data_IF_879173856287
#
_entry.id   IF_879173856287
#
_cell.length_a   1.000
_cell.length_b   1.000
_cell.length_c   1.000
_cell.angle_alpha   90.00
_cell.angle_beta   90.00
_cell.angle_gamma   90.00
#
_symmetry.space_group_name_H-M   'P 1'
#
loop_
_entity.id
_entity.type
_entity.pdbx_description
1 polymer ?
#
# COMPACT_ATOMS: atom_id res chain seq x y z
N UNK A 1 -16.85 22.63 -19.37
CA UNK A 1 -15.27 22.19 -18.91
C UNK A 1 -14.67 21.05 -18.75
N UNK A 2 -14.47 20.35 -18.80
CA UNK A 2 -13.74 18.93 -18.47
C UNK A 2 -12.37 19.15 -17.40
N UNK A 3 -12.67 19.12 -16.15
CA UNK A 3 -10.88 18.72 -15.32
C UNK A 3 -10.38 17.31 -15.48
N UNK A 4 -9.41 17.54 -16.24
CA UNK A 4 -8.68 16.29 -16.45
C UNK A 4 -7.69 16.65 -14.65
N UNK A 5 -7.29 15.27 -14.20
CA UNK A 5 -6.21 14.88 -13.27
C UNK A 5 -5.15 14.16 -13.57
N UNK A 6 -4.11 14.39 -13.43
CA UNK A 6 -2.85 13.62 -13.19
C UNK A 6 -2.83 12.64 -12.26
N UNK A 7 -1.91 11.69 -12.59
CA UNK A 7 -1.82 10.56 -11.54
C UNK A 7 -0.50 9.86 -12.11
N UNK A 8 0.45 9.10 -11.20
CA UNK A 8 1.55 8.49 -11.12
C UNK A 8 1.02 6.83 -11.29
N UNK A 9 1.87 5.54 -11.91
CA UNK A 9 1.35 4.27 -11.34
C UNK A 9 1.57 3.95 -10.09
N UNK A 10 2.10 4.09 -8.89
CA UNK A 10 2.47 3.32 -7.60
C UNK A 10 4.05 3.52 -7.39
N UNK A 11 4.50 2.60 -8.11
CA UNK A 11 5.98 2.01 -7.95
C UNK A 11 7.09 2.96 -8.28
N UNK A 12 7.92 2.66 -7.26
CA UNK A 12 9.12 3.62 -7.09
C UNK A 12 10.47 2.95 -7.20
N UNK A 13 11.36 3.42 -7.62
CA UNK A 13 12.63 2.84 -7.81
C UNK A 13 13.15 3.02 -6.02
N UNK A 14 14.01 1.44 -5.54
CA UNK A 14 14.58 1.90 -3.91
C UNK A 14 15.12 2.64 -4.30
N UNK A 15 15.17 3.79 -2.50
CA UNK A 15 15.78 4.86 -2.80
C UNK A 15 16.71 4.21 -1.55
N UNK A 16 16.54 3.31 -0.19
CA UNK A 16 17.71 2.66 0.66
C UNK A 16 17.42 1.09 0.61
N UNK A 17 17.96 0.73 2.06
CA UNK A 17 18.02 -0.74 1.83
C UNK A 17 16.29 -1.28 1.96
N UNK A 18 16.03 -2.46 0.99
CA UNK A 18 15.05 -2.91 0.86
C UNK A 18 14.37 -3.43 2.04
N UNK A 19 15.02 -4.66 3.07
CA UNK A 19 15.07 -4.75 3.97
C UNK A 19 14.78 -3.94 5.90
N UNK A 20 15.44 -2.78 5.52
CA UNK A 20 14.82 -2.08 6.41
C UNK A 20 13.38 -1.06 5.78
N UNK A 21 13.14 -1.04 5.09
CA UNK A 21 11.79 -0.66 4.19
C UNK A 21 10.61 -1.49 4.66
N UNK A 22 10.68 -3.00 4.48
CA UNK A 22 9.81 -4.08 5.23
C UNK A 22 9.81 -4.33 6.19
N UNK A 23 11.00 -3.85 7.37
CA UNK A 23 10.66 -4.11 8.80
C UNK A 23 9.95 -3.26 9.05
N UNK A 24 10.38 -1.57 8.57
CA UNK A 24 9.68 -0.66 9.08
C UNK A 24 8.25 -0.31 8.77
N UNK A 25 7.89 -1.01 7.37
CA UNK A 25 6.44 -0.96 7.02
C UNK A 25 5.90 -2.24 8.27
N UNK A 26 6.08 -3.02 8.53
CA UNK A 26 5.37 -3.84 9.52
C UNK A 26 5.47 -3.17 11.27
N UNK A 27 6.65 -2.66 11.66
CA UNK A 27 7.03 -1.62 12.55
C UNK A 27 5.80 -0.72 12.90
N UNK A 28 5.40 -0.06 12.31
CA UNK A 28 4.44 1.00 11.80
C UNK A 28 3.35 0.34 12.71
N UNK A 29 2.81 -0.68 11.99
CA UNK A 29 1.38 -0.92 12.08
C UNK A 29 1.40 -1.81 13.91
N UNK A 30 2.41 -2.02 14.16
CA UNK A 30 2.61 -2.23 15.74
C UNK A 30 3.00 -1.43 16.78
N UNK A 31 2.29 -1.15 17.68
CA UNK A 31 2.39 -0.43 18.62
C UNK A 31 3.16 -0.18 19.45
N UNK A 32 3.87 -1.73 19.75
CA UNK A 32 5.24 -1.73 20.34
C UNK A 32 6.61 -1.39 19.71
N UNK A 33 6.49 -1.27 18.54
CA UNK A 33 7.71 -0.78 17.51
C UNK A 33 7.47 0.20 16.45
N UNK A 34 5.96 1.44 16.86
CA UNK A 34 5.83 2.37 15.68
C UNK A 34 6.63 3.43 15.97
N UNK A 35 7.59 3.45 16.92
CA UNK A 35 8.78 4.50 16.95
C UNK A 35 10.09 3.72 17.10
N UNK A 36 10.12 2.67 16.22
CA UNK A 36 11.42 2.28 15.90
C UNK A 36 11.93 2.24 14.95
N UNK A 37 13.71 2.77 14.82
CA UNK A 37 14.26 3.11 13.99
C UNK A 37 13.89 2.44 12.46
N UNK A 38 13.31 1.62 12.07
CA UNK A 38 12.71 1.22 10.61
C UNK A 38 11.43 1.78 10.36
N UNK A 39 10.60 1.95 11.47
CA UNK A 39 9.48 2.30 11.10
C UNK A 39 9.53 4.12 11.23
N UNK A 40 10.63 5.10 11.59
CA UNK A 40 10.98 6.19 11.74
C UNK A 40 11.62 6.18 10.26
N UNK A 41 12.61 5.55 9.68
CA UNK A 41 12.90 5.65 8.19
C UNK A 41 11.89 5.29 6.83
N UNK A 42 11.25 4.29 7.04
CA UNK A 42 9.98 3.77 6.29
C UNK A 42 8.72 5.57 6.29
N UNK A 43 8.80 5.91 7.31
CA UNK A 43 7.67 6.91 7.53
C UNK A 43 8.42 7.84 6.75
N UNK A 44 9.67 8.46 6.87
CA UNK A 44 10.48 9.35 6.24
C UNK A 44 10.50 9.40 5.02
N UNK A 45 11.08 8.27 4.38
CA UNK A 45 11.43 7.75 2.89
C UNK A 45 9.59 8.03 2.20
N UNK A 46 8.52 7.19 2.77
CA UNK A 46 6.97 7.67 2.40
C UNK A 46 7.02 9.09 2.08
N UNK A 47 7.03 9.63 3.33
CA UNK A 47 6.70 11.42 3.60
C UNK A 47 7.50 12.20 1.72
N UNK A 48 9.10 11.82 2.08
CA UNK A 48 9.69 12.68 1.12
C UNK A 48 8.95 12.20 0.16
N UNK A 49 8.67 11.01 -0.33
CA UNK A 49 8.81 10.90 -1.90
C UNK A 49 7.24 11.05 -2.51
N UNK A 50 6.27 11.57 -1.01
CA UNK A 50 5.14 12.18 -1.56
C UNK A 50 4.99 13.53 -1.66
N UNK A 51 6.05 14.07 -1.11
CA UNK A 51 6.29 15.48 -1.42
C UNK A 51 6.44 15.82 -2.38
N UNK A 52 7.36 14.92 -3.43
CA UNK A 52 8.92 14.95 -4.27
C UNK A 52 7.59 14.75 -5.31
N UNK A 53 6.40 13.77 -5.07
CA UNK A 53 5.27 13.83 -6.47
C UNK A 53 4.17 15.06 -6.67
N UNK A 54 4.17 15.95 -5.37
CA UNK A 54 3.56 16.81 -5.00
C UNK A 54 3.89 18.08 -6.03
N UNK A 55 5.26 18.02 -5.34
CA UNK A 55 5.68 19.18 -5.89
C UNK A 55 5.94 19.16 -7.66
N UNK A 56 6.38 17.73 -8.12
CA UNK A 56 6.60 17.82 -9.48
C UNK A 56 4.90 18.09 -10.01
N UNK A 57 3.89 18.78 -9.21
CA UNK A 57 2.73 18.87 -9.97
C UNK A 57 1.65 18.07 -10.21
N UNK A 58 1.76 16.65 -9.66
CA UNK A 58 0.71 15.58 -9.77
C UNK A 58 -0.23 15.95 -8.90
N UNK A 59 -1.55 16.35 -9.68
CA UNK A 59 -2.47 15.84 -9.54
C UNK A 59 -3.36 15.10 -8.28
N UNK A 60 -3.11 13.77 -8.42
CA UNK A 60 -3.31 12.54 -7.21
C UNK A 60 -2.68 11.37 -7.35
N UNK A 61 -1.24 11.78 -6.92
CA UNK A 61 -0.20 10.76 -6.91
C UNK A 61 -0.84 9.56 -5.84
N UNK A 62 -0.44 8.42 -6.47
CA UNK A 62 -0.63 7.35 -5.43
C UNK A 62 0.24 7.39 -4.62
N UNK A 63 0.06 6.62 -3.56
CA UNK A 63 0.71 6.37 -2.40
C UNK A 63 2.28 5.81 -2.38
N UNK A 64 3.90 6.58 -2.41
CA UNK A 64 4.93 5.91 -2.83
C UNK A 64 5.18 4.40 -2.25
N UNK A 65 5.08 3.51 -3.39
CA UNK A 65 5.06 2.04 -3.42
C UNK A 65 6.55 1.71 -3.54
N UNK A 66 7.47 1.61 -2.45
CA UNK A 66 9.23 0.78 -2.42
C UNK A 66 8.86 -0.48 -2.17
N UNK A 67 7.76 -1.46 -1.69
CA UNK A 67 7.83 -2.92 -1.73
C UNK A 67 7.17 -3.64 -3.24
N UNK A 68 7.65 -5.08 -2.98
CA UNK A 68 6.47 -5.67 -3.80
C UNK A 68 5.32 -5.58 -4.26
N UNK A 69 4.74 -5.32 -5.08
CA UNK A 69 3.18 -5.07 -4.98
C UNK A 69 2.38 -6.54 -4.81
N UNK A 70 3.05 -7.26 -5.00
CA UNK A 70 2.07 -8.73 -4.99
C UNK A 70 2.32 -9.43 -3.27
N UNK A 71 3.59 -8.88 -3.09
CA UNK A 71 4.07 -9.92 -1.46
C UNK A 71 3.20 -8.75 -0.66
N UNK A 72 3.42 -7.49 -0.43
CA UNK A 72 2.26 -6.47 0.18
C UNK A 72 1.13 -6.73 0.13
N UNK A 73 0.24 -6.92 -0.67
CA UNK A 73 -1.27 -7.92 -0.47
C UNK A 73 -1.41 -9.50 0.15
N UNK A 74 -0.01 -10.18 -0.31
CA UNK A 74 -0.16 -11.38 0.39
C UNK A 74 -0.20 -11.47 1.51
N UNK A 75 0.82 -11.00 2.19
CA UNK A 75 1.51 -10.77 3.35
C UNK A 75 0.09 -10.27 4.55
N UNK A 76 -0.88 -9.48 4.04
CA UNK A 76 -1.97 -9.14 4.76
C UNK A 76 -2.61 -9.97 4.62
N UNK A 77 -2.62 -11.31 4.28
CA UNK A 77 -3.77 -12.40 4.36
C UNK A 77 -3.47 -13.53 5.33
N UNK A 78 -4.37 -14.16 5.80
CA UNK A 78 -4.41 -15.40 6.49
C UNK A 78 -4.71 -16.15 5.89
N UNK A 79 -4.73 -17.47 6.33
CA UNK A 79 -5.51 -18.72 5.38
C UNK A 79 -4.27 -19.37 4.18
N UNK A 80 -3.31 -18.47 4.10
CA UNK A 80 -2.18 -19.00 3.25
C UNK A 80 -0.74 -19.76 3.46
N UNK A 81 -0.34 -20.79 2.71
CA UNK A 81 1.04 -21.15 2.88
C UNK A 81 1.84 -21.13 1.63
N UNK A 82 3.50 -21.24 1.92
CA UNK A 82 4.04 -21.29 0.50
C UNK A 82 4.44 -22.70 0.14
N UNK A 83 4.02 -23.37 -0.76
CA UNK A 83 4.85 -24.53 -1.05
C UNK A 83 5.59 -24.42 -2.72
N UNK A 84 6.72 -24.67 -2.36
CA UNK A 84 7.79 -24.40 -3.99
C UNK A 84 7.76 -23.41 -4.02
N UNK A 85 7.75 -22.38 -3.49
CA UNK A 85 7.60 -20.72 -4.10
C UNK A 85 6.35 -20.37 -4.40
N UNK A 86 4.88 -21.13 -4.32
CA UNK A 86 3.98 -20.51 -4.15
C UNK A 86 3.12 -20.63 -3.10
N UNK A 87 2.11 -19.73 -3.42
CA UNK A 87 1.00 -20.39 -2.70
C UNK A 87 0.06 -20.91 -2.79
N UNK A 88 -0.50 -21.66 -1.48
CA UNK A 88 -1.62 -22.60 -1.23
C UNK A 88 -2.64 -21.90 0.17
N UNK A 89 -4.02 -21.88 -0.70
CA UNK A 89 -4.71 -22.52 0.33
C UNK A 89 -4.70 -23.25 1.51
N UNK A 90 -4.68 -22.90 2.36
CA UNK A 90 -5.00 -23.98 3.73
C UNK A 90 -5.90 -23.84 4.84
N UNK A 91 -6.81 -22.76 4.23
CA UNK A 91 -8.04 -22.43 4.86
C UNK A 91 -8.82 -21.51 4.67
N UNK A 92 -9.72 -20.92 5.06
CA UNK A 92 -10.32 -19.86 4.67
C UNK A 92 -9.30 -18.36 4.56
N UNK A 93 -9.50 -18.07 3.13
CA UNK A 93 -8.65 -16.91 2.94
C UNK A 93 -9.25 -15.02 3.44
N UNK A 94 -9.00 -14.40 4.23
CA UNK A 94 -9.31 -13.52 5.27
C UNK A 94 -8.02 -12.56 4.99
N UNK A 95 -8.36 -11.57 5.95
CA UNK A 95 -7.20 -10.21 6.04
C UNK A 95 -7.24 -10.24 7.89
N UNK A 96 -5.70 -10.19 7.75
CA UNK A 96 -4.74 -10.21 8.94
C UNK A 96 -4.74 -8.46 9.36
N UNK A 97 -4.69 -8.19 8.87
CA UNK A 97 -4.63 -6.66 9.20
C UNK A 97 -4.99 -5.46 7.41
N UNK A 98 -5.71 -4.86 7.46
CA UNK A 98 -6.39 -4.02 6.38
C UNK A 98 -5.51 -3.30 5.92
N UNK A 99 -4.50 -2.58 7.20
CA UNK A 99 -4.05 -1.25 7.01
C UNK A 99 -2.98 -1.16 5.91
N UNK A 100 -2.72 -0.63 4.97
CA UNK A 100 -1.38 -0.47 3.73
C UNK A 100 -0.60 0.81 4.71
N UNK A 101 0.61 -0.03 5.05
CA UNK A 101 1.48 1.27 6.44
C UNK A 101 1.62 2.63 5.22
N UNK A 102 1.74 2.26 3.85
CA UNK A 102 2.03 3.88 3.21
C UNK A 102 1.07 4.85 3.11
N UNK A 103 -0.48 3.87 2.97
CA UNK A 103 -1.34 5.06 3.57
C UNK A 103 -1.38 5.49 4.07
N UNK A 104 -1.09 4.80 5.56
CA UNK A 104 -1.17 4.96 7.05
C UNK A 104 -0.46 6.69 7.46
N UNK A 105 0.76 6.24 6.77
CA UNK A 105 2.08 7.06 6.59
C UNK A 105 1.65 8.34 5.85
N UNK A 106 0.97 8.29 4.44
CA UNK A 106 0.27 9.23 3.64
C UNK A 106 -0.56 9.54 4.15
N UNK A 107 -1.31 9.51 4.67
CA UNK A 107 -2.47 10.32 5.39
C UNK A 107 -1.93 11.10 6.65
N UNK A 108 -1.50 10.69 7.65
CA UNK A 108 -0.20 11.57 8.55
C UNK A 108 0.48 12.45 8.23
N UNK A 109 1.21 12.23 7.26
CA UNK A 109 2.05 13.54 6.40
C UNK A 109 0.84 14.38 5.72
N UNK A 110 -0.32 14.08 5.38
CA UNK A 110 -1.04 15.01 4.29
C UNK A 110 -1.46 16.54 5.08
N UNK A 111 -1.77 16.46 6.35
CA UNK A 111 -2.03 18.06 6.72
C UNK A 111 -0.63 18.54 6.51
N UNK A 112 0.56 18.10 7.00
CA UNK A 112 1.88 19.19 6.98
C UNK A 112 2.26 19.48 5.35
N UNK A 113 1.98 18.77 4.58
CA UNK A 113 2.29 18.67 3.65
C UNK A 113 1.22 19.58 2.39
N UNK A 114 0.53 19.56 3.13
CA UNK A 114 -0.80 20.56 2.67
C UNK A 114 -0.77 21.64 2.67
N UNK A 115 -0.29 21.85 4.06
CA UNK A 115 0.36 23.75 4.98
C UNK A 115 1.46 23.89 4.32
N UNK A 116 2.49 23.02 3.79
CA UNK A 116 4.24 23.24 3.39
C UNK A 116 3.79 23.68 1.81
N UNK A 117 2.88 23.06 1.24
CA UNK A 117 2.95 23.38 -0.23
C UNK A 117 1.38 24.48 -0.67
N UNK A 118 0.57 24.79 0.14
CA UNK A 118 -0.36 25.60 -0.30
C UNK A 118 -1.20 24.83 -0.86
N UNK A 119 -1.32 23.48 -0.93
CA UNK A 119 -2.58 23.13 -1.14
C UNK A 119 -4.35 22.74 0.09
N UNK A 120 -5.10 22.73 -0.92
CA UNK A 120 -6.18 22.92 0.12
C UNK A 120 -6.16 21.39 0.87
N UNK A 121 -6.09 20.79 0.25
CA UNK A 121 -6.02 19.25 0.49
C UNK A 121 -5.01 18.26 -0.12
N UNK A 122 -4.36 17.10 0.46
CA UNK A 122 -3.77 16.05 -0.44
C UNK A 122 -4.86 14.85 -0.95
N UNK A 123 -4.60 14.68 -2.63
CA UNK A 123 -5.52 13.87 -2.65
C UNK A 123 -4.67 12.58 -3.36
N UNK A 124 -5.16 11.41 -2.94
CA UNK A 124 -4.81 10.04 -3.17
C UNK A 124 -4.93 9.43 -3.62
N UNK A 125 -4.33 8.73 -4.73
CA UNK A 125 -5.10 7.61 -5.86
C UNK A 125 -4.45 6.25 -4.64
N UNK A 126 -5.63 5.08 -4.19
CA UNK A 126 -4.81 3.89 -3.79
C UNK A 126 -4.88 2.82 -5.12
N UNK A 127 -3.73 2.66 -5.24
CA UNK A 127 -2.92 1.88 -6.39
C UNK A 127 -3.43 -0.06 -5.24
N UNK A 128 -4.23 -1.01 -5.96
CA UNK A 128 -4.76 -1.91 -5.42
C UNK A 128 -3.82 -3.16 -6.44
N UNK A 129 -3.22 -4.25 -6.26
CA UNK A 129 -2.87 -5.25 -7.21
C UNK A 129 -3.83 -6.20 -7.36
N UNK A 130 -4.43 -6.21 -8.64
CA UNK A 130 -5.87 -6.62 -9.29
C UNK A 130 -5.81 -8.48 -8.61
N UNK A 131 -6.95 -8.86 -8.55
CA UNK A 131 -6.82 -10.53 -8.31
C UNK A 131 -6.61 -11.49 -9.46
N UNK A 132 -6.51 -11.01 -10.19
CA UNK A 132 -5.61 -11.45 -11.74
C UNK A 132 -4.64 -12.01 -11.77
N UNK A 133 -3.92 -10.73 -11.34
CA UNK A 133 -2.19 -10.42 -11.09
C UNK A 133 -1.45 -11.56 -9.97
N UNK A 134 -2.50 -10.95 -8.62
CA UNK A 134 -2.23 -11.39 -7.52
C UNK A 134 -1.92 -13.76 -7.21
N UNK A 135 -2.76 -13.94 -8.61
CA UNK A 135 -3.30 -15.63 -8.51
C UNK A 135 -2.33 -15.91 -9.22
N UNK A 136 -1.27 -15.46 -10.01
CA UNK A 136 -0.15 -15.31 -10.62
C UNK A 136 0.93 -15.95 -9.86
N UNK A 137 0.89 -15.85 -8.37
CA UNK A 137 1.42 -16.36 -6.90
C UNK A 137 0.78 -17.59 -6.57
N UNK A 138 -0.25 -17.96 -6.68
CA UNK A 138 -0.40 -19.31 -6.62
C UNK A 138 -0.77 -20.67 -7.29
N UNK A 139 -0.33 -21.70 -6.38
CA UNK A 139 0.23 -23.21 -7.58
C UNK A 139 -1.25 -23.47 -8.35
N UNK A 140 -2.34 -23.26 -7.71
CA UNK A 140 -3.87 -24.02 -8.01
C UNK A 140 -4.45 -21.96 -8.93
N UNK A 141 -5.10 -21.93 -10.06
CA UNK A 141 -5.53 -20.69 -9.97
C UNK A 141 -7.22 -21.08 -10.48
N UNK A 142 -8.22 -20.55 -10.07
CA UNK A 142 -9.81 -21.02 -10.48
C UNK A 142 -10.58 -19.52 -10.34
N UNK A 143 -11.28 -19.78 -11.36
CA UNK A 143 -12.20 -18.60 -11.03
C UNK A 143 -12.49 -18.28 -9.52
N UNK A 144 -12.97 -19.63 -8.67
CA UNK A 144 -12.88 -19.61 -7.14
C UNK A 144 -12.43 -18.38 -6.24
N UNK A 145 -11.19 -18.84 -6.67
CA UNK A 145 -9.51 -18.37 -6.02
C UNK A 145 -9.82 -17.06 -6.59
N UNK A 146 -10.00 -16.34 -7.97
CA UNK A 146 -10.23 -15.01 -8.32
C UNK A 146 -10.94 -14.27 -7.30
N UNK A 147 -11.87 -14.61 -6.81
CA UNK A 147 -13.24 -14.32 -6.54
C UNK A 147 -13.02 -13.90 -4.68
N UNK A 148 -12.32 -14.90 -4.39
CA UNK A 148 -12.29 -15.00 -2.98
C UNK A 148 -10.89 -14.10 -2.57
N UNK A 149 -9.89 -13.55 -3.90
CA UNK A 149 -9.39 -12.45 -3.61
C UNK A 149 -10.15 -11.16 -4.04
N UNK A 150 -10.61 -11.32 -5.21
CA UNK A 150 -11.25 -10.28 -5.07
C UNK A 150 -12.13 -9.74 -3.54
N UNK A 151 -12.74 -10.37 -2.72
CA UNK A 151 -12.97 -9.66 -1.52
C UNK A 151 -12.36 -9.58 -0.66
N UNK A 152 -10.74 -9.94 -0.41
CA UNK A 152 -10.40 -9.94 0.84
C UNK A 152 -9.36 -8.38 0.00
N UNK A 153 -9.19 -8.26 -1.27
CA UNK A 153 -8.78 -7.11 -1.69
C UNK A 153 -9.81 -5.65 -1.96
N UNK A 154 -11.34 -5.86 -1.54
CA UNK A 154 -11.98 -4.99 -1.35
C UNK A 154 -12.01 -4.65 -0.18
N UNK A 155 -12.16 -5.30 0.63
CA UNK A 155 -11.80 -5.19 2.39
C UNK A 155 -10.29 -4.29 2.55
N UNK A 156 -9.90 -4.58 2.00
CA UNK A 156 -8.15 -3.78 2.26
C UNK A 156 -8.61 -2.52 1.36
N UNK A 157 -9.37 -2.10 0.36
CA UNK A 157 -9.43 -0.67 -0.57
C UNK A 157 -10.55 -0.39 0.09
N UNK A 158 -11.33 -0.72 1.36
CA UNK A 158 -12.06 -0.11 2.02
C UNK A 158 -11.55 0.70 3.13
N UNK A 159 -10.86 -0.47 3.62
CA UNK A 159 -10.06 0.00 4.95
C UNK A 159 -9.11 1.41 5.05
N UNK A 160 -8.84 1.71 3.60
CA UNK A 160 -7.73 2.29 3.23
C UNK A 160 -8.42 3.71 2.48
N UNK A 161 -9.54 3.59 2.02
CA UNK A 161 -10.50 4.98 1.73
C UNK A 161 -10.98 5.31 2.71
N UNK A 162 -9.78 7.27 2.53
CA UNK A 162 -10.85 7.83 3.59
C UNK A 162 -11.69 9.17 2.48
N UNK A 163 -12.94 9.49 2.71
CA UNK A 163 -13.07 10.67 2.20
C UNK A 163 -13.64 11.57 3.20
N UNK A 164 -13.12 12.56 3.76
CA UNK A 164 -13.48 13.58 3.99
C UNK A 164 -14.87 14.34 3.05
N UNK A 165 -15.64 14.08 3.68
CA UNK A 165 -16.82 14.51 2.96
C UNK A 165 -16.50 16.31 3.15
#
# INVERSE_FOLDING_TARGET
>A
MAYLRTSDVGSLPPITDEALVEKGARDILSPGRASSGPASEFRRVVKKALEDKLRAGMDVPTYPQFRDMNRMFLSMLKGLEVLEGRYIEIGRLEVKDPRIPEVLVAREAAPELADGLGLDKVRLRICITGPHTLSFSFAFRSPGLLRRLGQVLAEIAKANLVSDR
#
